data_IF_246737932359
#
_entry.id   IF_246737932359
#
_cell.length_a   1.000
_cell.length_b   1.000
_cell.length_c   1.000
_cell.angle_alpha   90.00
_cell.angle_beta   90.00
_cell.angle_gamma   90.00
#
_symmetry.space_group_name_H-M   'P 1'
#
loop_
_entity.id
_entity.type
_entity.pdbx_description
1 polymer ?
#
# COMPACT_ATOMS: atom_id res chain seq x y z
N UNK A 1 3.15 20.21 0.59
CA UNK A 1 3.17 18.65 0.68
C UNK A 1 3.64 17.27 1.39
N UNK A 2 4.67 17.56 2.15
CA UNK A 2 5.34 16.99 3.30
C UNK A 2 4.43 16.49 4.41
N UNK A 3 3.82 17.40 4.82
CA UNK A 3 2.81 17.88 5.88
C UNK A 3 1.61 17.58 5.85
N UNK A 4 1.38 17.71 4.59
CA UNK A 4 0.11 16.47 4.57
C UNK A 4 0.09 15.33 4.44
N UNK A 5 1.52 14.90 3.75
CA UNK A 5 1.57 13.79 3.66
C UNK A 5 1.59 12.83 5.24
N UNK A 6 2.64 13.24 5.50
CA UNK A 6 2.77 12.69 7.20
C UNK A 6 1.82 12.81 8.15
N UNK A 7 0.57 13.57 7.87
CA UNK A 7 -0.51 13.89 8.38
C UNK A 7 -1.50 12.83 8.06
N UNK A 8 -1.49 13.07 6.80
CA UNK A 8 -2.43 11.67 6.17
C UNK A 8 -2.01 10.02 6.36
N UNK A 9 -0.50 9.52 6.65
CA UNK A 9 0.07 8.76 6.84
C UNK A 9 -0.08 8.21 7.86
N UNK A 10 0.11 9.42 8.95
CA UNK A 10 -0.41 8.90 10.92
C UNK A 10 -1.87 8.77 10.96
N UNK A 11 -2.69 9.47 10.65
CA UNK A 11 -4.44 8.89 10.19
C UNK A 11 -4.22 7.56 9.86
N UNK A 12 -3.88 7.36 9.02
CA UNK A 12 -3.94 6.24 7.92
C UNK A 12 -3.84 4.75 8.92
N UNK A 13 -2.20 5.11 9.82
CA UNK A 13 -1.49 4.12 10.86
C UNK A 13 -2.74 3.86 12.09
N UNK A 14 -2.96 5.14 12.42
CA UNK A 14 -4.17 5.03 13.66
C UNK A 14 -5.21 4.55 13.23
N UNK A 15 -6.01 4.46 12.31
CA UNK A 15 -6.72 3.93 12.03
C UNK A 15 -6.66 2.52 11.69
N UNK A 16 -5.32 2.01 10.92
CA UNK A 16 -5.43 0.86 10.61
C UNK A 16 -5.10 -0.05 11.93
N UNK A 17 -4.25 0.58 12.83
CA UNK A 17 -4.13 0.09 14.36
C UNK A 17 -5.45 -0.69 15.25
N UNK A 18 -6.35 0.05 14.54
CA UNK A 18 -7.86 -0.66 15.52
C UNK A 18 -8.54 -1.88 14.40
N UNK A 19 -7.86 -2.10 13.32
CA UNK A 19 -8.47 -2.89 12.70
C UNK A 19 -7.95 -4.11 12.95
N UNK A 20 -8.58 -5.45 13.36
CA UNK A 20 -8.37 -6.94 13.51
C UNK A 20 -7.63 -7.52 12.39
N UNK A 21 -8.26 -7.69 11.35
CA UNK A 21 -8.02 -7.89 10.27
C UNK A 21 -8.50 -7.44 9.01
N UNK A 22 -6.82 -7.15 8.12
CA UNK A 22 -7.09 -6.75 6.99
C UNK A 22 -6.19 -7.31 5.97
N UNK A 23 -6.76 -7.28 4.65
CA UNK A 23 -6.57 -7.89 3.65
C UNK A 23 -5.92 -7.03 3.00
N UNK A 24 -4.88 -7.25 1.86
CA UNK A 24 -4.04 -6.44 1.20
C UNK A 24 -4.07 -7.10 -0.37
N UNK A 25 -4.54 -6.37 -1.50
CA UNK A 25 -4.01 -6.68 -2.67
C UNK A 25 -2.82 -5.54 -3.28
N UNK A 26 -2.27 -6.38 -4.10
CA UNK A 26 -1.16 -5.45 -4.96
C UNK A 26 -1.40 -5.91 -6.52
N UNK A 27 -2.09 -4.61 -7.18
CA UNK A 27 -1.66 -5.30 -8.78
C UNK A 27 -0.80 -4.32 -9.13
N UNK A 28 -0.60 -5.42 -9.85
CA UNK A 28 1.40 -5.01 -10.97
C UNK A 28 0.90 -5.63 -12.49
N UNK A 29 0.75 -4.33 -12.69
CA UNK A 29 0.78 -3.88 -14.43
C UNK A 29 1.90 -3.73 -15.22
N UNK A 30 1.94 -3.59 -16.47
CA UNK A 30 3.38 -3.00 -17.35
C UNK A 30 2.83 -2.82 -18.29
N UNK A 31 3.51 -1.66 -18.93
CA UNK A 31 3.37 -0.81 -20.66
C UNK A 31 4.06 -1.60 -21.29
N UNK A 32 4.17 -1.17 -22.43
CA UNK A 32 5.14 -2.08 -23.64
C UNK A 32 6.46 -1.53 -23.30
N UNK A 33 6.32 0.13 -23.10
CA UNK A 33 7.62 0.54 -22.50
C UNK A 33 8.63 0.43 -21.59
N UNK A 34 8.30 -0.97 -20.97
CA UNK A 34 9.05 -1.00 -19.68
C UNK A 34 8.90 -0.30 -18.46
N UNK A 35 7.93 0.26 -18.44
CA UNK A 35 7.23 0.51 -17.28
C UNK A 35 6.20 0.19 -16.93
N UNK A 36 6.57 -0.48 -15.39
CA UNK A 36 5.66 -1.15 -14.60
C UNK A 36 5.40 -0.07 -13.51
N UNK A 37 3.74 -0.60 -12.61
CA UNK A 37 3.30 -0.09 -11.89
C UNK A 37 3.00 -1.08 -10.80
N UNK A 38 2.84 -0.26 -10.08
CA UNK A 38 2.42 -1.23 -8.79
C UNK A 38 1.70 -0.37 -8.24
N UNK A 39 0.27 -0.51 -7.54
CA UNK A 39 -0.82 -0.21 -6.60
C UNK A 39 -0.80 -1.68 -5.56
N UNK A 40 -0.92 -0.79 -4.22
CA UNK A 40 -1.13 -1.36 -2.59
C UNK A 40 -2.79 -0.68 -2.53
N UNK A 41 -3.63 -1.76 -1.88
CA UNK A 41 -4.78 -1.65 -1.88
C UNK A 41 -4.80 -2.11 -0.50
N UNK A 42 -5.01 -2.07 1.12
CA UNK A 42 -6.32 -2.10 1.80
C UNK A 42 -7.08 -2.52 2.02
N UNK A 43 -7.85 -3.38 2.81
CA UNK A 43 -9.49 -3.90 2.63
C UNK A 43 -9.48 -4.21 3.83
N UNK A 44 -10.72 -4.02 4.78
CA UNK A 44 -10.92 -3.93 6.12
C UNK A 44 -12.28 -3.57 6.30
N UNK A 45 -12.86 -4.46 7.06
CA UNK A 45 -14.28 -3.90 7.77
C UNK A 45 -14.15 -2.76 9.25
N UNK A 46 -14.84 -1.67 9.08
CA UNK A 46 -14.62 -1.32 10.14
C UNK A 46 -15.45 -1.24 11.28
N UNK A 47 -15.86 -0.90 12.94
CA UNK A 47 -16.20 -1.07 13.45
C UNK A 47 -18.19 -1.39 13.28
N UNK A 48 -18.53 -0.63 12.31
CA UNK A 48 -19.66 -0.69 11.93
C UNK A 48 -20.15 -2.39 10.56
N UNK A 49 -19.18 -2.75 10.57
CA UNK A 49 -19.05 -3.91 9.59
C UNK A 49 -19.48 -2.94 8.16
N UNK A 50 -18.79 -1.53 7.88
CA UNK A 50 -19.00 -1.33 6.70
C UNK A 50 -17.44 -1.54 6.33
N UNK A 51 -17.74 -2.01 5.15
CA UNK A 51 -16.41 -2.50 4.06
C UNK A 51 -15.66 -1.08 3.47
N UNK A 52 -14.15 -1.13 4.02
CA UNK A 52 -13.48 0.32 3.33
C UNK A 52 -12.49 -0.72 2.67
N UNK A 53 -11.73 0.26 1.85
CA UNK A 53 -10.94 -0.22 0.70
C UNK A 53 -10.04 0.89 0.30
N UNK A 54 -9.01 0.78 0.64
CA UNK A 54 -8.18 2.05 0.86
C UNK A 54 -6.88 1.97 -0.12
N UNK A 55 -6.32 2.71 -1.21
CA UNK A 55 -4.87 2.91 -1.40
C UNK A 55 -4.02 3.96 -0.93
N UNK A 56 -3.23 2.59 -0.26
CA UNK A 56 -1.75 3.19 0.68
C UNK A 56 -0.48 3.19 -0.16
N UNK A 57 -0.16 2.91 -1.58
CA UNK A 57 0.34 2.65 -1.85
C UNK A 57 0.53 2.75 -3.39
N UNK A 58 0.79 3.80 -4.35
CA UNK A 58 1.35 3.83 -6.02
C UNK A 58 2.96 3.76 -6.10
N UNK A 59 3.38 3.10 -6.91
CA UNK A 59 4.79 3.22 -7.46
C UNK A 59 4.94 2.79 -9.09
N UNK A 60 5.48 3.42 -9.86
CA UNK A 60 6.54 3.69 -11.29
C UNK A 60 7.91 2.91 -10.74
N UNK A 61 8.48 1.80 -11.87
CA UNK A 61 9.36 1.27 -12.12
C UNK A 61 9.61 1.39 -13.26
N UNK A 62 10.89 1.66 -13.71
CA UNK A 62 11.30 1.50 -15.25
C UNK A 62 12.37 0.96 -15.00
N UNK A 63 11.82 -0.08 -16.33
CA UNK A 63 13.56 -1.27 -16.38
C UNK A 63 13.08 -2.62 -16.54
N UNK A 64 13.89 -3.63 -16.24
CA UNK A 64 14.22 -5.16 -16.39
C UNK A 64 14.03 -5.72 -14.68
N UNK A 65 14.39 -5.14 -13.95
CA UNK A 65 14.58 -5.55 -12.22
C UNK A 65 13.09 -5.88 -11.53
N UNK A 66 12.03 -5.45 -12.64
CA UNK A 66 10.42 -5.26 -11.91
C UNK A 66 10.44 -6.43 -10.42
N UNK A 67 10.51 -7.24 -10.30
CA UNK A 67 10.21 -8.67 -9.77
C UNK A 67 10.95 -8.04 -7.86
N UNK A 68 12.22 -7.96 -8.34
CA UNK A 68 13.38 -7.84 -6.98
C UNK A 68 12.78 -6.58 -6.10
N UNK A 69 12.60 -5.34 -7.13
CA UNK A 69 11.80 -3.97 -6.53
C UNK A 69 10.51 -4.03 -6.45
N UNK A 70 9.47 -4.99 -6.49
CA UNK A 70 8.46 -4.69 -6.01
C UNK A 70 8.57 -5.59 -4.88
N UNK A 71 9.02 -6.86 -4.63
CA UNK A 71 8.98 -7.72 -3.06
C UNK A 71 9.71 -6.50 -2.24
N UNK A 72 10.66 -5.49 -2.33
CA UNK A 72 11.28 -4.35 -1.49
C UNK A 72 10.43 -3.41 -1.41
N UNK A 73 9.65 -3.12 -2.45
CA UNK A 73 8.65 -2.07 -2.31
C UNK A 73 7.36 -2.25 -1.36
N UNK A 74 7.12 -3.78 -1.46
CA UNK A 74 6.06 -3.98 -0.54
C UNK A 74 5.89 -3.91 0.64
N UNK A 75 7.51 -5.08 0.93
CA UNK A 75 7.57 -5.02 2.48
C UNK A 75 8.27 -3.33 3.10
N UNK A 76 9.02 -2.66 2.55
CA UNK A 76 9.11 -1.33 2.77
C UNK A 76 7.66 -0.36 2.82
N UNK A 77 6.77 -0.90 2.30
CA UNK A 77 4.85 -0.07 3.04
C UNK A 77 4.65 -0.57 3.94
N UNK A 78 4.90 -1.83 3.66
CA UNK A 78 4.18 -2.61 5.02
C UNK A 78 4.75 -2.38 6.08
N UNK A 79 6.02 -2.23 6.56
CA UNK A 79 6.82 -2.24 7.36
C UNK A 79 6.77 -0.26 7.99
N UNK A 80 6.31 -0.01 7.29
CA UNK A 80 5.86 1.92 7.57
C UNK A 80 4.31 1.88 8.26
N UNK A 81 3.73 1.16 7.70
CA UNK A 81 2.40 1.21 8.28
C UNK A 81 2.05 0.43 9.19
N UNK A 82 3.54 -0.70 10.23
CA UNK A 82 3.25 -1.40 10.87
C UNK A 82 2.40 -2.34 10.71
N UNK A 83 2.23 -2.61 9.62
CA UNK A 83 1.51 -4.24 9.38
C UNK A 83 2.47 -5.21 9.17
N UNK A 84 2.73 -5.70 10.40
CA UNK A 84 3.76 -7.20 10.77
C UNK A 84 2.65 -8.63 10.17
N UNK A 85 3.01 -9.41 9.64
CA UNK A 85 2.73 -10.49 9.83
C UNK A 85 3.97 -11.17 11.10
#
# INVERSE_FOLDING_TARGET
MAILYRSYRKALIDELSSVSDLALTADAWSSPCRVHFVFITVHYYDKEFGYISKVISFRRFIGRSFVVRLRQFIRSKLKKLKISN
#
